data_IF_778946155512
#
_entry.id   IF_778946155512
#
_cell.length_a   1.000
_cell.length_b   1.000
_cell.length_c   1.000
_cell.angle_alpha   90.00
_cell.angle_beta   90.00
_cell.angle_gamma   90.00
#
_symmetry.space_group_name_H-M   'P 1'
#
loop_
_entity.id
_entity.type
_entity.pdbx_description
1 polymer ?
#
# COMPACT_ATOMS: atom_id res chain seq x y z
N UNK A 1 30.70 39.50 26.21
CA UNK A 1 30.02 38.46 26.06
C UNK A 1 30.03 38.11 24.80
N UNK A 2 31.36 37.40 23.99
CA UNK A 2 31.83 37.32 22.38
C UNK A 2 31.18 35.42 22.41
N UNK A 3 29.50 35.22 21.74
CA UNK A 3 28.78 33.95 21.70
C UNK A 3 28.77 33.79 20.31
N UNK A 4 28.83 32.85 19.92
CA UNK A 4 27.90 32.07 18.54
C UNK A 4 27.80 31.84 17.46
N UNK A 5 29.32 32.61 16.91
CA UNK A 5 29.29 32.09 15.03
C UNK A 5 29.76 30.95 14.91
N UNK A 6 30.46 29.91 16.00
CA UNK A 6 30.74 28.56 15.72
C UNK A 6 29.71 27.68 16.44
N UNK A 7 29.18 27.97 17.18
CA UNK A 7 27.92 27.52 17.47
C UNK A 7 26.46 27.65 16.55
N UNK A 8 26.32 28.77 16.11
CA UNK A 8 24.87 29.15 15.36
C UNK A 8 25.36 27.55 13.73
N UNK A 9 26.82 27.40 13.33
CA UNK A 9 27.17 26.99 11.73
C UNK A 9 27.16 25.37 12.67
N UNK A 10 27.32 24.70 13.70
CA UNK A 10 26.96 23.30 14.70
C UNK A 10 25.48 23.14 14.46
N UNK A 11 24.96 24.16 15.04
CA UNK A 11 23.23 23.63 15.23
C UNK A 11 22.91 23.62 13.56
N UNK A 12 22.96 24.56 13.09
CA UNK A 12 22.47 24.82 11.39
C UNK A 12 22.34 23.26 10.46
N UNK A 13 24.09 23.10 10.69
CA UNK A 13 24.51 21.80 10.13
C UNK A 13 24.05 20.27 10.74
N UNK A 14 23.74 20.27 12.16
CA UNK A 14 22.75 19.46 13.16
C UNK A 14 21.36 19.33 11.93
N UNK A 15 20.74 20.38 11.80
CA UNK A 15 19.68 20.50 11.51
C UNK A 15 19.57 20.44 10.34
N UNK A 16 20.38 20.34 9.49
CA UNK A 16 20.48 20.45 7.79
C UNK A 16 20.14 18.83 7.55
N UNK A 17 21.13 18.14 8.33
CA UNK A 17 21.48 16.80 8.41
C UNK A 17 20.36 15.55 8.93
N UNK A 18 19.49 16.36 9.90
CA UNK A 18 18.51 15.99 10.18
C UNK A 18 17.31 15.69 9.59
N UNK A 19 17.03 17.05 8.57
CA UNK A 19 16.51 17.23 7.67
C UNK A 19 16.45 16.07 6.48
N UNK A 20 17.31 15.89 6.35
CA UNK A 20 17.86 15.38 4.79
C UNK A 20 17.97 13.79 5.34
N UNK A 21 17.97 13.58 6.10
CA UNK A 21 17.77 12.17 7.07
C UNK A 21 16.31 11.85 6.93
N UNK A 22 15.24 12.67 7.25
CA UNK A 22 13.90 12.58 7.45
C UNK A 22 13.25 12.53 6.13
N UNK A 23 14.09 13.39 4.87
CA UNK A 23 13.36 12.94 3.80
C UNK A 23 13.93 12.02 3.58
N UNK A 24 14.76 11.02 3.22
CA UNK A 24 15.18 9.80 2.74
C UNK A 24 14.31 8.61 3.44
N UNK A 25 14.54 8.94 4.50
CA UNK A 25 13.38 7.36 5.35
C UNK A 25 11.64 7.66 4.79
N UNK A 26 11.15 9.22 4.25
CA UNK A 26 10.14 9.50 4.02
C UNK A 26 10.13 9.02 2.41
N UNK A 27 10.88 8.65 1.74
CA UNK A 27 10.84 8.53 0.18
C UNK A 27 10.93 7.13 0.41
N UNK A 28 11.65 5.93 1.19
CA UNK A 28 11.95 4.82 1.55
C UNK A 28 10.36 4.00 1.66
N UNK A 29 9.61 4.49 2.93
CA UNK A 29 8.28 4.47 3.56
C UNK A 29 7.53 4.59 2.44
N UNK A 30 7.18 5.78 1.61
CA UNK A 30 6.71 5.77 0.74
C UNK A 30 6.82 4.49 -0.73
N UNK A 31 8.03 4.77 -0.92
CA UNK A 31 8.49 3.68 -1.76
C UNK A 31 7.93 1.97 -1.43
N UNK A 32 7.97 2.03 -0.27
CA UNK A 32 7.58 0.15 0.67
C UNK A 32 6.15 0.30 0.63
N UNK A 33 5.25 1.33 0.93
CA UNK A 33 4.60 1.50 0.81
C UNK A 33 3.18 1.44 -0.87
N UNK A 34 3.91 1.90 -1.35
CA UNK A 34 3.77 1.64 -3.12
C UNK A 34 3.84 0.36 -3.90
N UNK A 35 5.48 -0.26 -3.08
CA UNK A 35 5.24 -1.53 -3.06
C UNK A 35 4.48 -2.65 -2.79
N UNK A 36 4.03 -2.54 -2.07
CA UNK A 36 2.99 -3.29 -1.21
C UNK A 36 1.73 -3.43 -1.77
N UNK A 37 1.41 -2.27 -2.10
CA UNK A 37 0.00 -1.89 -3.18
C UNK A 37 0.53 -2.39 -4.74
N UNK A 38 1.67 -2.44 -5.09
CA UNK A 38 1.77 -3.08 -6.11
C UNK A 38 2.21 -4.64 -5.78
N UNK A 39 2.47 -4.79 -5.09
CA UNK A 39 2.19 -6.74 -4.56
C UNK A 39 1.10 -7.16 -4.55
N UNK A 40 -0.19 -6.32 -3.57
CA UNK A 40 -1.40 -6.86 -3.24
C UNK A 40 -1.98 -6.58 -4.97
N UNK A 41 -1.84 -5.83 -6.04
CA UNK A 41 -2.36 -5.88 -7.60
C UNK A 41 -2.01 -7.40 -8.03
N UNK A 42 -0.68 -7.70 -7.80
CA UNK A 42 0.06 -8.99 -8.23
C UNK A 42 -0.90 -10.03 -7.95
N UNK A 43 -1.03 -10.12 -6.54
CA UNK A 43 -1.38 -11.45 -5.73
C UNK A 43 -3.14 -11.22 -6.60
N UNK A 44 -3.43 -10.17 -6.27
CA UNK A 44 -4.99 -10.23 -6.07
C UNK A 44 -5.62 -10.96 -8.12
N UNK A 45 -4.38 -9.93 -8.98
CA UNK A 45 -4.79 -10.50 -10.34
C UNK A 45 -4.24 -11.83 -10.50
N UNK A 46 -2.88 -12.36 -9.52
CA UNK A 46 -2.65 -13.97 -9.81
C UNK A 46 -3.67 -14.76 -9.25
N UNK A 47 -4.67 -14.53 -8.29
CA UNK A 47 -5.02 -15.41 -7.51
C UNK A 47 -6.48 -15.80 -8.42
N UNK A 48 -6.91 -14.22 -8.99
CA UNK A 48 -7.86 -14.53 -9.54
C UNK A 48 -8.01 -15.44 -11.13
N UNK A 49 -6.53 -14.80 -11.30
CA UNK A 49 -6.47 -15.29 -12.87
C UNK A 49 -6.03 -16.75 -12.68
N UNK A 50 -5.68 -17.85 -11.78
CA UNK A 50 -5.38 -18.91 -11.46
C UNK A 50 -6.95 -19.59 -11.04
N UNK A 51 -8.36 -18.81 -10.47
CA UNK A 51 -9.02 -19.51 -10.78
C UNK A 51 -9.87 -19.22 -11.56
N UNK A 52 -9.50 -17.92 -12.69
CA UNK A 52 -10.23 -18.83 -14.28
C UNK A 52 -9.79 -19.98 -14.94
N UNK A 53 -8.84 -19.64 -14.62
CA UNK A 53 -7.65 -21.10 -15.15
C UNK A 53 -8.21 -22.31 -14.74
N UNK A 54 -8.44 -22.93 -13.64
CA UNK A 54 -8.61 -23.74 -12.58
C UNK A 54 -10.28 -24.18 -13.56
N UNK A 55 -10.95 -22.98 -13.79
CA UNK A 55 -12.72 -23.37 -13.45
C UNK A 55 -12.81 -23.50 -15.10
N UNK A 56 -11.86 -23.57 -16.16
CA UNK A 56 -11.74 -23.61 -17.64
C UNK A 56 -12.68 -22.25 -18.31
N UNK A 57 -13.07 -21.10 -17.39
CA UNK A 57 -13.25 -19.53 -17.64
C UNK A 57 -13.12 -18.93 -18.55
N UNK A 58 -11.42 -19.18 -18.72
CA UNK A 58 -10.68 -18.23 -19.34
C UNK A 58 -11.05 -17.49 -20.78
N UNK A 59 -11.28 -16.37 -21.02
CA UNK A 59 -12.04 -15.59 -21.67
C UNK A 59 -11.80 -14.20 -21.78
N UNK A 60 -11.28 -13.34 -22.87
CA UNK A 60 -11.66 -11.81 -22.80
C UNK A 60 -11.97 -11.11 -22.25
N UNK A 61 -13.10 -11.38 -22.01
CA UNK A 61 -14.71 -10.56 -20.98
C UNK A 61 -14.29 -11.04 -19.91
N UNK A 62 -13.85 -12.01 -19.13
CA UNK A 62 -13.81 -12.49 -18.08
C UNK A 62 -12.70 -11.92 -17.46
N UNK A 63 -11.35 -11.96 -18.23
CA UNK A 63 -9.97 -11.44 -17.94
C UNK A 63 -10.06 -9.61 -17.94
N UNK A 64 -10.96 -9.04 -18.67
CA UNK A 64 -11.32 -7.71 -18.34
C UNK A 64 -11.76 -7.11 -16.89
N UNK A 65 -12.83 -8.70 -16.49
CA UNK A 65 -13.67 -7.90 -15.56
C UNK A 65 -12.26 -8.10 -14.45
N UNK A 66 -11.32 -9.00 -13.95
CA UNK A 66 -10.63 -10.23 -12.75
C UNK A 66 -9.39 -8.35 -12.64
N UNK A 67 -9.44 -7.43 -13.67
CA UNK A 67 -8.36 -6.82 -14.24
C UNK A 67 -8.67 -5.32 -13.71
N UNK A 68 -9.97 -4.97 -13.55
CA UNK A 68 -10.70 -4.14 -12.41
C UNK A 68 -9.96 -3.72 -11.48
N UNK A 69 -9.97 -4.83 -10.59
CA UNK A 69 -9.36 -4.50 -9.06
C UNK A 69 -7.86 -4.36 -9.22
N UNK A 70 -6.78 -4.96 -9.58
CA UNK A 70 -5.39 -4.34 -9.63
C UNK A 70 -5.32 -3.69 -10.50
N UNK A 71 -6.09 -2.73 -11.40
CA UNK A 71 -5.64 -1.69 -11.78
C UNK A 71 -6.32 -0.70 -10.83
N UNK A 72 -7.17 -0.58 -10.06
CA UNK A 72 -7.52 0.10 -8.74
C UNK A 72 -6.17 0.40 -8.02
N UNK A 73 -5.81 -1.17 -7.88
CA UNK A 73 -4.75 -0.60 -6.93
C UNK A 73 -3.53 -0.53 -6.90
N UNK A 74 -3.00 -0.36 -8.39
CA UNK A 74 -1.90 -0.04 -9.41
C UNK A 74 -2.43 1.47 -9.12
N UNK A 75 -3.56 2.17 -9.15
CA UNK A 75 -3.99 3.89 -9.35
C UNK A 75 -3.64 4.16 -8.26
N UNK A 76 -3.79 3.00 -6.87
CA UNK A 76 -3.60 3.78 -5.54
C UNK A 76 -2.51 4.07 -4.91
N UNK A 77 -1.67 2.95 -5.90
CA UNK A 77 0.10 3.00 -5.62
C UNK A 77 0.69 4.27 -6.20
N UNK A 78 0.37 4.81 -6.90
CA UNK A 78 0.97 6.52 -7.72
C UNK A 78 0.32 7.48 -6.50
N UNK A 79 -1.20 7.06 -6.17
CA UNK A 79 -1.78 7.98 -4.92
C UNK A 79 -0.89 8.25 -3.65
N UNK A 80 -0.23 6.58 -3.57
CA UNK A 80 0.19 6.61 -2.37
C UNK A 80 1.63 7.61 -1.93
N UNK A 81 2.27 8.27 -3.19
CA UNK A 81 3.38 9.34 -3.06
C UNK A 81 2.81 10.44 -2.92
N UNK A 82 1.25 11.13 -3.16
CA UNK A 82 1.13 11.91 -2.56
C UNK A 82 0.60 11.69 -0.87
N UNK A 83 -0.28 11.00 -0.48
CA UNK A 83 -1.30 10.39 0.21
C UNK A 83 -0.96 8.95 0.70
N UNK A 84 0.12 8.51 1.40
CA UNK A 84 0.50 6.77 1.42
C UNK A 84 -1.31 6.23 2.16
N UNK A 85 -1.56 7.02 3.90
CA UNK A 85 -2.45 6.47 4.75
C UNK A 85 -3.73 6.20 4.17
N UNK A 86 -4.28 7.25 2.91
CA UNK A 86 -5.39 7.37 2.71
C UNK A 86 -5.68 6.21 0.93
N UNK A 87 -4.26 5.92 0.40
CA UNK A 87 -3.92 4.69 -0.61
C UNK A 87 -4.50 3.68 0.23
N UNK A 88 -3.86 3.46 1.42
CA UNK A 88 -3.82 2.19 2.51
C UNK A 88 -5.32 2.02 2.73
N UNK A 89 -6.48 2.69 3.02
CA UNK A 89 -7.19 3.10 4.12
C UNK A 89 -8.06 2.70 2.79
N UNK A 90 -8.30 3.38 1.45
CA UNK A 90 -9.11 3.10 0.09
C UNK A 90 -8.65 1.56 -0.71
N UNK A 91 -7.45 1.14 -0.05
CA UNK A 91 -7.31 -0.31 -1.32
C UNK A 91 -8.00 -1.22 0.03
N UNK A 92 -7.57 -1.41 1.41
CA UNK A 92 -8.13 -2.11 2.65
C UNK A 92 -9.77 -1.84 2.39
N UNK A 93 -10.54 -1.23 1.65
CA UNK A 93 -11.73 -1.31 2.18
C UNK A 93 -12.45 -1.28 0.67
N UNK A 94 -11.47 -1.72 -0.34
CA UNK A 94 -12.22 -2.26 -1.32
C UNK A 94 -12.13 -3.83 -0.94
N UNK A 95 -10.86 -4.09 -0.77
CA UNK A 95 -10.10 -5.88 -0.57
C UNK A 95 -11.05 -6.09 0.49
N UNK A 96 -12.03 -5.53 1.31
CA UNK A 96 -13.23 -5.99 2.79
C UNK A 96 -14.00 -5.86 1.71
N UNK A 97 -15.16 -5.17 0.80
CA UNK A 97 -15.89 -5.10 0.17
C UNK A 97 -16.06 -6.25 -0.64
N UNK A 98 -15.03 -6.71 -1.63
CA UNK A 98 -14.85 -7.70 -2.58
C UNK A 98 -15.12 -9.22 -1.72
N UNK A 99 -14.55 -9.10 -0.35
CA UNK A 99 -14.63 -10.32 0.25
C UNK A 99 -16.04 -10.39 0.75
N UNK A 100 -16.90 -9.57 0.93
CA UNK A 100 -17.98 -9.33 1.53
C UNK A 100 -18.83 -9.50 0.84
N UNK A 101 -18.67 -9.17 -0.59
CA UNK A 101 -19.41 -8.89 -1.80
C UNK A 101 -19.76 -10.74 -2.18
N UNK A 102 -18.19 -11.36 -2.72
CA UNK A 102 -18.01 -12.63 -2.52
C UNK A 102 -18.58 -13.32 -1.72
N UNK A 103 -18.53 -13.77 -0.26
CA UNK A 103 -19.08 -14.44 0.49
C UNK A 103 -20.97 -13.97 0.47
N UNK A 104 -21.44 -13.07 0.40
CA UNK A 104 -23.02 -13.03 0.39
C UNK A 104 -23.38 -13.85 -1.29
N UNK A 105 -22.58 -13.68 -2.43
CA UNK A 105 -22.76 -14.16 -3.55
C UNK A 105 -22.58 -15.74 -3.86
N UNK A 106 -21.60 -15.96 -3.49
CA UNK A 106 -21.00 -17.81 -3.76
C UNK A 106 -21.32 -18.73 -2.53
N UNK A 107 -21.68 -18.10 -1.06
CA UNK A 107 -21.93 -18.68 -0.18
C UNK A 107 -20.79 -19.11 0.94
N UNK A 108 -20.82 -19.53 1.71
CA UNK A 108 -19.88 -19.91 2.84
C UNK A 108 -18.31 -20.69 2.33
N UNK A 109 -18.86 -21.33 1.49
CA UNK A 109 -18.15 -22.61 1.38
C UNK A 109 -16.61 -21.70 0.63
N UNK A 110 -17.19 -20.42 -0.12
CA UNK A 110 -16.15 -19.58 -1.08
C UNK A 110 -15.47 -19.12 -0.02
N UNK A 111 -15.66 -18.85 1.74
CA UNK A 111 -15.13 -18.08 2.57
C UNK A 111 -13.93 -19.02 2.87
N UNK A 112 -13.89 -20.29 2.58
CA UNK A 112 -13.37 -21.30 3.11
C UNK A 112 -11.78 -21.50 2.14
N UNK A 113 -12.39 -21.35 0.57
CA UNK A 113 -11.36 -21.87 -0.42
C UNK A 113 -10.50 -20.47 -0.49
N UNK A 114 -9.35 -20.60 -0.96
CA UNK A 114 -8.71 -19.43 -0.96
C UNK A 114 -7.57 -18.77 0.07
N UNK A 115 -8.07 -19.71 1.43
CA UNK A 115 -7.45 -18.79 2.89
C UNK A 115 -6.17 -18.52 2.76
N UNK A 116 -5.08 -18.94 2.16
CA UNK A 116 -3.58 -18.80 2.23
C UNK A 116 -3.75 -17.49 1.24
N UNK A 117 -4.18 -17.17 0.61
CA UNK A 117 -4.22 -15.59 -0.55
C UNK A 117 -4.71 -14.91 -0.03
N UNK A 118 -5.76 -15.39 0.92
CA UNK A 118 -6.21 -14.21 2.08
C UNK A 118 -5.24 -13.75 3.02
N UNK A 119 -4.90 -14.85 3.69
CA UNK A 119 -4.06 -14.46 4.98
C UNK A 119 -2.54 -13.94 4.39
N UNK A 120 -2.06 -14.21 3.05
CA UNK A 120 -1.02 -13.02 2.12
C UNK A 120 -1.70 -12.00 2.18
N UNK A 121 -2.58 -11.75 1.31
CA UNK A 121 -3.47 -10.61 1.58
C UNK A 121 -3.60 -9.52 2.63
N UNK A 122 -3.94 -10.04 3.97
CA UNK A 122 -3.97 -9.43 5.30
C UNK A 122 -2.68 -9.05 5.69
N UNK A 123 -1.79 -9.73 5.56
CA UNK A 123 -0.61 -9.59 6.18
C UNK A 123 0.34 -8.12 5.15
N UNK A 124 -0.47 -8.13 3.58
CA UNK A 124 0.69 -6.99 2.72
C UNK A 124 -0.12 -5.62 3.35
N UNK A 125 -1.30 -5.73 3.81
CA UNK A 125 -2.25 -4.67 3.86
C UNK A 125 -1.87 -4.23 5.33
N UNK A 126 -1.57 -5.24 6.43
CA UNK A 126 -1.13 -4.74 7.64
C UNK A 126 0.19 -3.95 7.19
N UNK A 127 1.23 -4.73 6.68
CA UNK A 127 2.46 -4.14 6.66
C UNK A 127 2.46 -2.77 5.79
N UNK A 128 1.74 -3.29 4.73
CA UNK A 128 1.54 -1.03 3.89
C UNK A 128 1.09 -0.24 4.77
N UNK A 129 0.31 -0.50 5.95
CA UNK A 129 -0.35 0.46 6.69
C UNK A 129 0.47 0.66 7.86
N UNK A 130 1.45 0.05 8.21
CA UNK A 130 3.02 0.48 9.04
C UNK A 130 3.56 1.41 8.26
N UNK A 131 3.95 0.94 7.06
CA UNK A 131 4.83 1.74 6.06
C UNK A 131 4.10 3.47 6.15
N UNK A 132 2.79 3.29 5.61
CA UNK A 132 2.18 4.29 5.27
C UNK A 132 1.95 5.49 6.47
N UNK A 133 1.50 5.08 7.66
CA UNK A 133 1.48 5.54 8.84
C UNK A 133 2.57 6.34 9.23
N UNK A 134 4.13 5.43 9.15
CA UNK A 134 5.33 5.89 8.91
C UNK A 134 5.32 7.73 8.19
N UNK A 135 5.18 7.04 6.94
CA UNK A 135 5.56 7.90 5.88
C UNK A 135 4.37 9.27 6.26
N UNK A 136 3.16 9.35 6.57
CA UNK A 136 2.59 10.18 6.85
C UNK A 136 2.69 10.89 8.08
N UNK A 137 3.46 10.17 9.22
CA UNK A 137 3.91 10.65 10.57
C UNK A 137 5.11 11.77 9.88
N UNK A 138 6.48 11.44 9.31
CA UNK A 138 7.54 11.87 9.29
C UNK A 138 7.00 13.25 8.11
N UNK A 139 5.91 13.32 6.87
CA UNK A 139 5.78 14.19 5.94
C UNK A 139 4.62 15.42 7.10
N UNK A 140 4.10 14.65 8.15
CA UNK A 140 4.08 15.76 9.03
C UNK A 140 4.88 16.85 9.99
N UNK A 141 5.78 15.71 10.03
CA UNK A 141 7.06 16.39 10.77
C UNK A 141 7.55 17.99 10.19
N UNK A 142 7.99 17.46 8.91
CA UNK A 142 8.85 17.91 7.81
C UNK A 142 8.01 19.06 7.54
N UNK A 143 6.63 19.26 7.54
CA UNK A 143 5.84 20.46 7.41
C UNK A 143 5.70 21.44 8.22
N UNK A 144 5.75 21.07 9.64
CA UNK A 144 6.05 21.63 10.93
C UNK A 144 7.11 22.57 10.91
#
# INVERSE_FOLDING_TARGET
>A
MQQNSQDENIVSGLYDNYQETQKEILEIELRKTRTKLFTLSAVVFGSDLLALVSTDTLNISTLIVILVIPALLLGLGFLAGKEPLLSMIIAAVVIAGIWVYAAIVTGGMAAISGWLIKAIIVYLVIAGFQSAVEAQKIKKELKG
#
